data_IF_506840803171
#
_entry.id   IF_506840803171
#
_cell.length_a   1.000
_cell.length_b   1.000
_cell.length_c   1.000
_cell.angle_alpha   90.00
_cell.angle_beta   90.00
_cell.angle_gamma   90.00
#
_symmetry.space_group_name_H-M   'P 1'
#
loop_
_entity.id
_entity.type
_entity.pdbx_description
1 polymer ?
#
# COMPACT_ATOMS: atom_id res chain seq x y z
N UNK A 1 8.30 -3.59 -3.25
CA UNK A 1 9.29 -3.30 -3.54
C UNK A 1 10.61 -3.11 -2.46
N UNK A 2 11.56 -4.04 -2.94
CA UNK A 2 13.00 -3.94 -2.14
C UNK A 2 14.05 -2.91 -2.75
N UNK A 3 14.57 -1.69 -1.35
CA UNK A 3 15.02 -1.15 -2.02
C UNK A 3 16.20 -1.32 -1.00
N UNK A 4 17.87 -1.33 -2.21
CA UNK A 4 19.22 -1.85 -1.82
C UNK A 4 20.10 -0.38 -1.63
N UNK A 5 20.36 0.47 -0.98
CA UNK A 5 20.96 1.35 -0.72
C UNK A 5 22.08 0.83 -0.99
N UNK A 6 22.89 1.34 -2.20
CA UNK A 6 24.53 1.00 -2.18
C UNK A 6 25.45 2.14 -2.34
N UNK A 7 26.49 2.85 -1.14
CA UNK A 7 26.85 3.80 -0.93
C UNK A 7 28.52 3.58 -1.81
N UNK A 8 28.79 4.04 -2.50
CA UNK A 8 29.99 4.11 -3.44
C UNK A 8 30.52 5.38 -2.52
N UNK A 9 31.83 5.56 -2.01
CA UNK A 9 32.79 6.72 -1.39
C UNK A 9 33.65 7.10 -2.35
N UNK A 10 33.68 8.05 -2.62
CA UNK A 10 34.69 8.66 -3.16
C UNK A 10 35.68 9.61 -2.30
N UNK A 11 36.53 8.97 -1.95
CA UNK A 11 38.01 9.54 -0.91
C UNK A 11 38.50 10.68 -1.38
N UNK A 12 39.31 10.62 -2.43
CA UNK A 12 39.83 12.00 -3.14
C UNK A 12 39.04 13.00 -3.34
N UNK A 13 37.46 12.93 -3.55
CA UNK A 13 36.41 14.47 -3.71
C UNK A 13 36.01 14.22 -2.63
N UNK A 14 36.22 13.63 -1.19
CA UNK A 14 35.05 13.54 -0.53
C UNK A 14 33.52 14.00 -0.50
N UNK A 15 33.12 12.88 -1.65
CA UNK A 15 32.10 12.40 -1.84
C UNK A 15 31.36 11.12 -1.30
N UNK A 16 30.36 11.20 -1.32
CA UNK A 16 29.38 10.05 -1.18
C UNK A 16 28.50 9.88 -2.11
N UNK A 17 28.30 8.96 -3.17
CA UNK A 17 27.38 8.85 -4.14
C UNK A 17 26.78 7.71 -3.79
N UNK A 18 25.53 7.71 -3.22
CA UNK A 18 24.33 6.76 -2.84
C UNK A 18 23.39 6.41 -4.17
N UNK A 19 23.54 4.87 -4.48
CA UNK A 19 23.04 4.63 -5.68
C UNK A 19 21.83 3.44 -5.30
N UNK A 20 20.19 4.06 -5.35
CA UNK A 20 19.63 3.33 -5.33
C UNK A 20 19.23 2.59 -6.26
N UNK A 21 19.43 0.70 -5.92
CA UNK A 21 18.22 0.04 -6.83
C UNK A 21 17.13 -0.14 -6.41
N UNK A 22 16.40 0.18 -6.94
CA UNK A 22 14.54 -0.25 -6.79
C UNK A 22 13.99 -1.43 -7.64
N UNK A 23 14.14 -2.36 -7.11
CA UNK A 23 13.49 -4.08 -7.22
C UNK A 23 11.92 -3.96 -7.23
N UNK A 24 11.44 -3.33 -8.80
CA UNK A 24 9.94 -3.19 -8.38
C UNK A 24 9.68 -5.09 -9.05
N UNK A 25 9.55 -6.06 -8.31
CA UNK A 25 9.76 -7.41 -8.40
C UNK A 25 7.72 -7.40 -9.17
N UNK A 26 7.58 -8.34 -9.72
CA UNK A 26 5.98 -8.83 -10.51
C UNK A 26 4.81 -7.96 -9.92
N UNK A 27 4.16 -7.14 -10.90
CA UNK A 27 3.42 -6.53 -10.39
C UNK A 27 2.30 -7.78 -10.30
N UNK A 28 2.21 -7.55 -8.71
CA UNK A 28 0.60 -8.33 -8.90
C UNK A 28 -0.45 -7.37 -8.72
N UNK A 29 -1.53 -8.01 -9.08
CA UNK A 29 -2.73 -7.41 -9.12
C UNK A 29 -3.85 -7.75 -8.24
N UNK A 30 -4.81 -6.38 -7.98
CA UNK A 30 -5.75 -7.05 -6.96
C UNK A 30 -6.88 -8.05 -7.53
N UNK A 31 -6.88 -9.32 -6.63
CA UNK A 31 -7.75 -10.68 -7.39
C UNK A 31 -9.25 -10.05 -7.03
N UNK A 32 -9.57 -9.90 -5.77
CA UNK A 32 -10.28 -9.63 -4.91
C UNK A 32 -10.55 -9.22 -3.74
N UNK A 33 -11.74 -8.27 -3.32
CA UNK A 33 -11.85 -7.29 -1.89
C UNK A 33 -12.33 -8.00 -1.18
N UNK A 34 -12.33 -8.47 0.29
CA UNK A 34 -13.00 -9.07 0.62
C UNK A 34 -13.40 -8.20 2.08
N UNK A 35 -14.63 -7.76 2.32
CA UNK A 35 -14.84 -7.08 3.22
C UNK A 35 -15.36 -7.95 4.50
N UNK A 36 -15.07 -7.80 5.28
CA UNK A 36 -15.83 -8.58 7.03
C UNK A 36 -15.56 -7.79 8.34
N UNK A 37 -16.54 -8.29 9.11
CA UNK A 37 -16.83 -7.38 10.45
C UNK A 37 -17.73 -5.90 10.15
N UNK A 38 -18.57 -6.07 8.94
CA UNK A 38 -19.53 -4.60 8.59
C UNK A 38 -20.79 -5.19 9.19
N UNK A 39 -21.52 -5.69 10.12
CA UNK A 39 -22.71 -5.98 10.39
C UNK A 39 -23.40 -4.79 9.88
N UNK A 40 -23.28 -3.75 10.86
CA UNK A 40 -23.84 -2.15 10.73
C UNK A 40 -23.95 -1.48 9.56
N UNK A 41 -22.65 -1.63 8.81
CA UNK A 41 -22.61 -1.01 7.50
C UNK A 41 -22.81 -1.32 6.25
N UNK A 42 -23.14 -1.12 5.35
CA UNK A 42 -23.18 -1.44 4.02
C UNK A 42 -21.87 -1.68 3.35
N UNK A 43 -21.79 -2.82 2.45
CA UNK A 43 -20.43 -2.92 1.64
C UNK A 43 -19.95 -1.84 1.22
N UNK A 44 -20.93 -1.41 0.32
CA UNK A 44 -20.71 -0.15 -0.51
C UNK A 44 -20.21 1.14 0.12
N UNK A 45 -20.89 1.26 1.48
CA UNK A 45 -19.91 1.97 2.60
C UNK A 45 -18.10 2.20 2.30
N UNK A 46 -18.44 1.34 2.53
CA UNK A 46 -16.25 0.91 2.65
C UNK A 46 -16.14 0.65 1.57
N UNK A 47 -16.14 0.37 0.06
CA UNK A 47 -16.07 -0.20 -1.05
C UNK A 47 -15.77 0.84 -2.03
N UNK A 48 -16.71 2.13 -1.67
CA UNK A 48 -16.38 3.41 -2.16
C UNK A 48 -14.98 4.28 -1.83
N UNK A 49 -14.22 3.88 -0.60
CA UNK A 49 -13.12 4.61 0.26
C UNK A 49 -12.14 3.70 -0.43
N UNK A 50 -12.01 2.97 -1.15
CA UNK A 50 -10.84 2.67 -2.19
C UNK A 50 -10.90 3.20 -3.25
N UNK A 51 -9.62 3.50 -3.78
CA UNK A 51 -9.26 4.28 -5.07
C UNK A 51 -8.71 3.14 -5.87
N UNK A 52 -8.84 1.71 -5.87
CA UNK A 52 -8.92 0.25 -6.26
C UNK A 52 -10.02 -0.04 -6.48
N UNK A 53 -9.77 -1.22 -7.69
CA UNK A 53 -10.98 -2.14 -7.52
C UNK A 53 -10.39 -3.54 -7.97
N UNK A 54 -10.99 -4.87 -8.06
CA UNK A 54 -10.42 -6.09 -8.27
C UNK A 54 -10.00 -5.54 -9.86
N UNK A 55 -9.06 -6.49 -10.44
CA UNK A 55 -7.97 -6.23 -11.71
C UNK A 55 -7.46 -5.05 -11.84
N UNK A 56 -6.95 -4.03 -10.83
CA UNK A 56 -6.26 -2.93 -10.68
C UNK A 56 -4.62 -3.64 -10.01
N UNK A 57 -3.96 -2.92 -10.51
CA UNK A 57 -2.37 -3.68 -9.77
C UNK A 57 -2.82 -2.64 -8.34
N UNK A 58 -1.84 -3.74 -8.03
CA UNK A 58 -1.48 -3.31 -6.17
C UNK A 58 -0.94 -2.26 -6.01
N UNK A 59 -1.24 -1.60 -5.47
CA UNK A 59 -0.18 -0.19 -4.79
C UNK A 59 -0.50 0.29 -3.72
N UNK A 60 1.05 -0.21 -2.67
CA UNK A 60 0.61 -0.27 -0.99
C UNK A 60 -0.12 1.19 -0.99
N UNK A 61 0.51 2.74 -1.27
CA UNK A 61 0.11 3.48 -1.13
C UNK A 61 -1.30 3.96 -1.52
N UNK A 62 -2.02 3.36 -2.60
CA UNK A 62 -3.59 3.76 -2.32
C UNK A 62 -4.34 2.87 -1.31
N UNK A 63 -4.04 1.60 -0.82
CA UNK A 63 -4.15 0.59 -0.04
C UNK A 63 -3.86 1.55 1.13
N UNK A 64 -3.29 2.02 1.95
CA UNK A 64 -2.86 2.95 2.93
C UNK A 64 -3.87 4.30 2.99
N UNK A 65 -4.19 5.07 1.97
CA UNK A 65 -5.14 6.03 2.05
C UNK A 65 -6.59 5.73 1.58
N UNK A 66 -7.21 4.31 1.95
CA UNK A 66 -8.04 4.02 1.81
C UNK A 66 -8.29 3.87 3.23
N UNK A 67 -7.34 3.06 3.91
CA UNK A 67 -7.32 2.86 5.04
C UNK A 67 -7.65 3.92 5.95
N UNK A 68 -6.82 5.33 6.12
CA UNK A 68 -6.85 6.60 6.61
C UNK A 68 -8.55 6.89 6.35
N UNK A 69 -9.05 7.01 5.15
CA UNK A 69 -10.34 7.43 4.59
C UNK A 69 -11.29 7.01 5.93
N UNK A 70 -11.31 5.24 5.74
CA UNK A 70 -11.68 4.33 6.95
C UNK A 70 -12.15 4.54 8.10
N UNK A 71 -10.75 4.96 8.52
CA UNK A 71 -10.71 5.84 9.95
C UNK A 71 -11.00 6.92 10.21
N UNK A 72 -11.52 7.89 8.83
CA UNK A 72 -12.09 9.14 9.31
C UNK A 72 -13.26 9.17 9.18
N UNK A 73 -14.20 8.07 8.85
CA UNK A 73 -15.34 7.90 8.66
C UNK A 73 -15.82 7.77 10.54
N UNK A 74 -15.41 7.93 11.04
CA UNK A 74 -15.26 7.19 13.08
C UNK A 74 -17.01 6.29 12.95
N UNK A 75 -16.54 5.41 11.91
CA UNK A 75 -17.82 4.34 11.53
C UNK A 75 -17.48 2.72 12.19
N UNK A 76 -15.88 2.79 12.44
CA UNK A 76 -15.14 1.89 12.61
C UNK A 76 -13.87 2.08 13.68
N UNK A 77 -14.03 1.25 14.96
CA UNK A 77 -13.10 1.50 16.15
C UNK A 77 -12.21 1.03 16.07
N UNK A 78 -11.69 0.15 14.78
CA UNK A 78 -10.34 -0.47 14.64
C UNK A 78 -10.45 -0.83 12.75
N UNK A 79 -9.39 -0.44 12.32
CA UNK A 79 -9.33 -1.03 11.04
C UNK A 79 -8.39 -1.92 10.37
N UNK A 80 -8.22 -2.74 9.68
CA UNK A 80 -6.94 -3.47 9.42
C UNK A 80 -7.05 -4.23 8.01
N UNK A 81 -6.36 -4.13 7.57
CA UNK A 81 -6.02 -4.23 6.28
C UNK A 81 -5.04 -5.23 5.73
N UNK A 82 -5.51 -6.44 5.33
CA UNK A 82 -4.62 -7.54 5.05
C UNK A 82 -4.21 -8.02 3.61
N UNK A 83 -3.10 -8.23 3.28
CA UNK A 83 -3.18 -9.02 2.13
C UNK A 83 -2.38 -10.22 2.04
N UNK A 84 -3.23 -11.60 1.99
CA UNK A 84 -3.19 -12.51 1.63
C UNK A 84 -2.27 -13.04 -0.18
N UNK A 85 -1.03 -13.71 0.06
CA UNK A 85 -0.14 -13.85 -1.39
C UNK A 85 -1.15 -14.76 -2.07
#
# INVERSE_FOLDING_TARGET
AQVTPRGDRNFENHTISVVYTIDQGTKAYIERIEIRGNDRTRDYVIRREFDVSEGDAFNQVLIQRAKKRLENLNYFEKVDISTVP
#
